data_IF_848763484084
#
_entry.id   IF_848763484084
#
_cell.length_a   1.000
_cell.length_b   1.000
_cell.length_c   1.000
_cell.angle_alpha   90.00
_cell.angle_beta   90.00
_cell.angle_gamma   90.00
#
_symmetry.space_group_name_H-M   'P 1'
#
loop_
_entity.id
_entity.type
_entity.pdbx_description
1 polymer ?
#
# COMPACT_ATOMS: atom_id res chain seq x y z
N UNK A 1 7.47 -4.62 -9.65
CA UNK A 1 6.43 -5.49 -9.56
C UNK A 1 5.17 -5.06 -10.14
N UNK A 2 4.30 -5.67 -11.36
CA UNK A 2 2.84 -4.51 -11.42
C UNK A 2 2.08 -4.30 -10.59
N UNK A 3 1.85 -3.61 -10.33
CA UNK A 3 0.37 -3.15 -9.19
C UNK A 3 -0.82 -3.87 -10.08
N UNK A 4 -1.21 -4.58 -9.43
CA UNK A 4 -2.61 -5.11 -9.76
C UNK A 4 -3.82 -3.59 -9.83
N UNK A 5 -4.73 -3.74 -11.21
CA UNK A 5 -6.07 -2.97 -11.25
C UNK A 5 -6.95 -3.05 -9.89
N UNK A 6 -7.11 -3.59 -9.39
CA UNK A 6 -8.10 -4.31 -7.87
C UNK A 6 -7.61 -3.19 -6.52
N UNK A 7 -5.99 -3.02 -6.43
CA UNK A 7 -5.43 -1.84 -5.86
C UNK A 7 -5.38 -0.51 -6.14
N UNK A 8 -5.58 -0.46 -7.52
CA UNK A 8 -5.53 0.82 -8.31
C UNK A 8 -6.85 1.52 -8.14
N UNK A 9 -7.74 0.34 -8.05
CA UNK A 9 -9.33 0.55 -8.03
C UNK A 9 -9.46 1.19 -6.61
N UNK A 10 -9.14 0.38 -5.63
CA UNK A 10 -9.05 0.88 -4.03
C UNK A 10 -8.62 1.93 -3.58
N UNK A 11 -7.22 2.28 -4.50
CA UNK A 11 -6.77 3.52 -4.07
C UNK A 11 -6.96 4.61 -4.80
N UNK A 12 -7.91 4.47 -6.09
CA UNK A 12 -8.71 5.78 -6.93
C UNK A 12 -8.83 7.04 -5.96
N UNK A 13 -9.00 7.54 -4.86
CA UNK A 13 -9.00 8.51 -4.31
C UNK A 13 -7.21 9.42 -4.20
N UNK A 14 -6.87 8.42 -3.86
CA UNK A 14 -5.20 9.02 -3.60
C UNK A 14 -4.59 8.90 -4.86
N UNK A 15 -4.59 7.99 -5.65
CA UNK A 15 -4.38 8.19 -6.82
C UNK A 15 -4.80 9.69 -7.87
N UNK A 16 -5.61 9.79 -7.54
CA UNK A 16 -6.75 10.72 -8.25
C UNK A 16 -5.92 12.74 -7.79
N UNK A 17 -5.24 12.02 -6.23
CA UNK A 17 -4.34 13.32 -5.71
C UNK A 17 -3.47 13.51 -5.91
N UNK A 18 -2.74 12.44 -6.11
CA UNK A 18 -1.17 12.13 -5.30
C UNK A 18 -0.52 11.15 -6.43
N UNK A 19 -0.82 10.87 -7.58
CA UNK A 19 -0.57 9.75 -8.54
C UNK A 19 -0.63 8.53 -7.95
N UNK A 20 -0.25 7.59 -9.33
CA UNK A 20 -0.39 6.10 -8.81
C UNK A 20 0.89 5.42 -8.82
N UNK A 21 1.91 5.93 -7.85
CA UNK A 21 3.00 5.41 -7.50
C UNK A 21 2.69 4.62 -6.08
N UNK A 22 3.36 3.13 -6.39
CA UNK A 22 3.49 2.55 -4.91
C UNK A 22 4.86 1.36 -5.10
N UNK A 23 5.88 1.08 -3.97
CA UNK A 23 6.26 0.06 -3.43
C UNK A 23 5.94 -1.09 -2.63
N UNK A 24 6.24 -1.89 -3.83
CA UNK A 24 6.45 -3.66 -3.10
C UNK A 24 7.02 -3.71 -2.01
N UNK A 25 6.38 -4.43 -0.76
CA UNK A 25 7.17 -4.63 0.37
C UNK A 25 7.38 -5.87 0.22
N UNK A 26 6.53 -7.08 -0.42
CA UNK A 26 7.03 -8.26 -0.01
C UNK A 26 5.43 -9.02 0.41
N UNK A 27 5.63 -10.64 0.79
CA UNK A 27 4.38 -11.10 1.18
C UNK A 27 4.14 -10.98 2.60
N UNK A 28 2.99 -10.12 2.50
CA UNK A 28 2.36 -10.03 4.27
C UNK A 28 1.48 -11.77 4.88
N UNK A 29 1.28 -12.75 5.34
CA UNK A 29 0.45 -13.50 5.66
C UNK A 29 0.01 -13.97 4.29
N UNK A 30 0.88 -14.46 3.53
CA UNK A 30 0.48 -15.00 2.18
C UNK A 30 0.07 -14.02 0.81
N UNK A 31 0.15 -12.88 1.16
CA UNK A 31 -0.77 -11.87 0.22
C UNK A 31 0.16 -10.70 0.06
N UNK A 32 0.36 -10.55 -1.05
CA UNK A 32 1.13 -9.29 -1.88
C UNK A 32 0.84 -7.68 -1.29
N UNK A 33 1.77 -7.03 -0.86
CA UNK A 33 1.66 -5.86 -0.24
C UNK A 33 2.48 -4.99 -0.30
N UNK A 34 1.59 -3.63 -1.07
CA UNK A 34 2.37 -2.59 -1.76
C UNK A 34 2.43 -1.61 -0.93
N UNK A 35 2.90 -0.64 -0.56
CA UNK A 35 2.67 0.70 0.40
C UNK A 35 2.60 1.77 -0.67
N UNK A 36 1.53 2.57 -0.61
CA UNK A 36 1.29 4.06 -1.41
C UNK A 36 2.13 4.57 -1.33
N UNK A 37 2.87 5.76 -2.05
CA UNK A 37 3.98 6.76 -2.21
C UNK A 37 3.21 7.95 -2.24
N UNK A 38 3.26 8.83 -1.10
CA UNK A 38 2.65 10.03 -1.27
C UNK A 38 4.03 10.92 -1.42
N UNK A 39 4.13 11.92 -2.60
CA UNK A 39 4.82 13.39 -2.80
C UNK A 39 5.71 13.30 -1.34
N UNK A 40 6.80 14.01 -1.00
CA UNK A 40 7.62 14.18 0.13
C UNK A 40 6.72 15.12 0.90
N UNK A 41 6.38 15.95 0.21
CA UNK A 41 5.75 17.40 1.13
C UNK A 41 4.50 16.95 1.35
N UNK A 42 3.59 16.05 1.52
CA UNK A 42 2.38 15.80 1.97
C UNK A 42 2.36 15.23 3.46
N UNK A 43 1.62 15.75 4.09
CA UNK A 43 1.08 15.51 5.64
C UNK A 43 -0.51 14.30 5.60
N UNK A 44 0.89 13.16 5.63
CA UNK A 44 -0.56 11.91 6.03
C UNK A 44 -0.25 11.16 6.32
N UNK A 45 -0.81 11.13 7.47
CA UNK A 45 -1.22 10.64 9.02
C UNK A 45 -0.33 9.42 9.17
N UNK A 46 -1.17 8.33 8.65
CA UNK A 46 -1.02 6.98 8.95
C UNK A 46 -0.65 6.23 7.11
N UNK A 47 0.07 4.93 6.92
CA UNK A 47 0.73 4.73 5.91
C UNK A 47 -0.34 4.11 4.91
N UNK A 48 -0.52 4.18 4.06
CA UNK A 48 -1.74 3.10 3.18
C UNK A 48 -1.04 1.90 2.78
N UNK A 49 -1.58 0.68 3.42
CA UNK A 49 -0.57 -0.79 2.52
C UNK A 49 -2.46 -1.62 1.99
N UNK A 50 -1.94 -1.24 1.06
CA UNK A 50 -2.62 -2.21 0.24
C UNK A 50 -1.99 -4.02 0.00
N UNK A 51 -3.22 -4.81 0.70
CA UNK A 51 -3.03 -6.42 0.62
C UNK A 51 -3.86 -6.78 -0.52
N UNK A 52 -2.66 -7.72 -1.98
CA UNK A 52 -3.65 -8.29 -2.72
C UNK A 52 -3.28 -9.60 -2.63
N UNK A 53 -4.54 -10.14 -2.61
CA UNK A 53 -4.07 -12.34 -2.89
C UNK A 53 -5.71 -12.29 -3.77
N UNK A 54 -5.60 -13.40 -4.60
CA UNK A 54 -6.85 -14.05 -5.29
C UNK A 54 -7.75 -12.63 -6.46
N UNK A 55 -7.07 -11.81 -6.73
CA UNK A 55 -8.11 -10.76 -7.57
C UNK A 55 -8.64 -9.90 -6.25
N UNK A 56 -8.34 -9.81 -5.00
CA UNK A 56 -8.95 -9.24 -4.12
C UNK A 56 -7.96 -8.08 -3.57
N UNK A 57 -7.96 -7.05 -3.68
CA UNK A 57 -7.63 -5.64 -3.10
C UNK A 57 -8.27 -5.25 -1.30
N UNK A 58 -7.28 -5.24 -1.02
CA UNK A 58 -7.58 -5.13 0.95
C UNK A 58 -6.88 -4.02 1.65
N UNK A 59 -7.00 -2.61 1.86
CA UNK A 59 -6.46 -1.83 2.06
C UNK A 59 -6.50 -1.41 3.38
N UNK A 60 -5.37 -1.40 4.39
CA UNK A 60 -4.86 -1.19 5.94
C UNK A 60 -4.11 0.21 5.78
N UNK A 61 -4.99 0.78 7.09
CA UNK A 61 -3.96 1.68 7.42
C UNK A 61 -3.99 2.11 9.36
N UNK A 62 -3.56 2.70 9.92
CA UNK A 62 -3.72 2.91 11.02
C UNK A 62 -1.74 1.69 11.66
N UNK A 63 -1.97 1.74 13.06
CA UNK A 63 -1.06 0.76 13.63
C UNK A 63 -1.17 -0.46 12.99
N UNK A 64 -2.01 -1.31 12.15
CA UNK A 64 -1.39 -2.51 11.34
C UNK A 64 -0.87 -2.11 10.22
N UNK A 65 -0.95 -1.44 9.51
CA UNK A 65 0.03 -0.66 8.35
C UNK A 65 1.62 -0.58 9.21
N UNK A 66 1.37 0.26 9.67
CA UNK A 66 3.16 0.53 10.82
C UNK A 66 3.52 -0.78 11.26
N UNK A 67 2.71 -2.10 11.67
CA UNK A 67 3.19 -3.09 12.04
C UNK A 67 3.64 -4.11 10.60
N UNK A 68 2.94 -3.78 9.80
CA UNK A 68 3.25 -4.62 8.45
C UNK A 68 4.76 -3.78 7.49
N UNK A 69 4.82 -2.56 7.65
CA UNK A 69 6.27 -2.15 7.31
C UNK A 69 6.93 -2.42 8.57
N UNK A 70 6.76 -2.61 9.37
CA UNK A 70 8.23 -2.74 10.66
C UNK A 70 8.33 -4.49 10.18
N UNK A 71 7.70 -5.56 9.62
CA UNK A 71 7.70 -6.48 9.44
C UNK A 71 8.49 -6.98 8.45
N UNK A 72 8.39 -5.71 7.34
CA UNK A 72 8.85 -5.84 6.27
C UNK A 72 9.74 -5.35 5.01
N UNK A 73 9.86 -3.96 5.58
CA UNK A 73 11.15 -2.97 5.21
C UNK A 73 12.23 -3.56 6.21
N UNK A 74 13.15 -3.67 6.49
CA UNK A 74 14.40 -4.08 6.72
C UNK A 74 15.33 -2.26 6.77
N UNK A 75 16.16 -2.09 7.36
CA UNK A 75 16.95 -1.04 7.74
C UNK A 75 18.17 -1.09 6.82
#
# INVERSE_FOLDING_TARGET
>A
MKVPEQIKSAAKSLIDLYGDAFDYLGKYKGKDAFLFRFPEDTDTGFPYIYLFKDGKATEVTGFEALGIIRLLVKD
#
